data_IF_702432951426
#
_entry.id   IF_702432951426
#
_cell.length_a   1.000
_cell.length_b   1.000
_cell.length_c   1.000
_cell.angle_alpha   90.00
_cell.angle_beta   90.00
_cell.angle_gamma   90.00
#
_symmetry.space_group_name_H-M   'P 1'
#
loop_
_entity.id
_entity.type
_entity.pdbx_description
1 polymer ?
#
# COMPACT_ATOMS: atom_id res chain seq x y z
N UNK A 1 -18.40 -23.67 8.76
CA UNK A 1 -17.26 -23.75 9.42
C UNK A 1 -15.99 -25.18 9.40
N UNK A 2 -16.17 -26.16 8.29
CA UNK A 2 -15.50 -26.60 7.79
C UNK A 2 -13.94 -26.07 6.95
N UNK A 3 -14.25 -25.17 5.76
CA UNK A 3 -13.05 -24.78 5.27
C UNK A 3 -12.50 -24.00 6.28
N UNK A 4 -12.53 -23.50 7.44
CA UNK A 4 -11.88 -22.07 8.35
C UNK A 4 -10.92 -22.97 8.85
N UNK A 5 -11.37 -24.07 9.20
CA UNK A 5 -10.65 -24.96 10.41
C UNK A 5 -9.31 -25.43 9.65
N UNK A 6 -9.26 -25.78 8.51
CA UNK A 6 -8.22 -26.58 7.60
C UNK A 6 -7.36 -25.38 7.35
N UNK A 7 -7.49 -23.78 7.04
CA UNK A 7 -6.46 -23.09 6.95
C UNK A 7 -5.99 -22.38 8.12
N UNK A 8 -6.12 -22.68 9.66
CA UNK A 8 -5.92 -22.57 10.90
C UNK A 8 -4.61 -22.26 10.84
N UNK A 9 -3.75 -23.25 10.78
CA UNK A 9 -2.11 -23.55 11.19
C UNK A 9 -1.42 -22.29 9.67
N UNK A 10 -1.20 -21.44 10.04
CA UNK A 10 -0.26 -20.41 9.54
C UNK A 10 0.95 -20.71 9.46
N UNK A 11 1.61 -21.82 9.77
CA UNK A 11 2.76 -22.51 9.40
C UNK A 11 2.75 -23.16 8.29
N UNK A 12 2.04 -23.20 8.11
CA UNK A 12 2.30 -24.39 6.47
C UNK A 12 1.49 -23.43 5.35
N UNK A 13 1.98 -24.01 3.90
CA UNK A 13 0.87 -23.48 3.03
C UNK A 13 0.01 -24.45 2.97
N UNK A 14 -1.08 -23.84 2.64
CA UNK A 14 -2.01 -24.65 2.09
C UNK A 14 -2.57 -24.63 0.79
N UNK A 15 -2.92 -25.50 -0.04
CA UNK A 15 -4.02 -25.88 -1.69
C UNK A 15 -4.13 -24.24 -2.07
N UNK A 16 -4.67 -23.29 -1.17
CA UNK A 16 -5.08 -22.12 -2.23
C UNK A 16 -3.88 -21.19 -2.33
N UNK A 17 -2.73 -21.15 -1.53
CA UNK A 17 -1.76 -20.99 -1.73
C UNK A 17 -0.92 -21.02 -2.86
N UNK A 18 -0.57 -22.17 -3.05
CA UNK A 18 -0.18 -23.14 -4.36
C UNK A 18 -1.04 -22.96 -5.83
N UNK A 19 -2.24 -22.62 -5.12
CA UNK A 19 -3.10 -22.02 -6.60
C UNK A 19 -2.53 -20.78 -6.77
N UNK A 20 -2.28 -19.94 -5.89
CA UNK A 20 -2.40 -18.29 -5.71
C UNK A 20 -0.83 -18.13 -6.90
N UNK A 21 0.24 -19.24 -5.98
CA UNK A 21 1.61 -18.76 -6.41
C UNK A 21 1.59 -19.52 -7.98
N UNK A 22 1.18 -20.41 -8.57
CA UNK A 22 0.85 -21.17 -9.97
C UNK A 22 0.09 -20.01 -10.97
N UNK A 23 -1.01 -19.22 -10.20
CA UNK A 23 -1.68 -18.33 -10.89
C UNK A 23 -0.91 -17.15 -11.06
N UNK A 24 -0.17 -16.73 -10.19
CA UNK A 24 0.49 -15.07 -10.30
C UNK A 24 1.31 -15.79 -11.54
N UNK A 25 2.72 -17.31 -11.22
CA UNK A 25 3.49 -17.07 -12.84
C UNK A 25 2.74 -17.65 -14.27
N UNK A 26 1.62 -18.13 -14.20
CA UNK A 26 0.94 -18.58 -15.33
C UNK A 26 0.45 -16.53 -15.96
N UNK A 27 0.11 -16.19 -14.76
CA UNK A 27 -0.45 -14.53 -15.40
C UNK A 27 0.60 -13.94 -15.37
N UNK A 28 1.92 -13.92 -15.15
CA UNK A 28 3.06 -13.20 -15.86
C UNK A 28 3.84 -14.01 -16.92
N UNK A 29 3.40 -15.40 -17.42
CA UNK A 29 3.79 -15.98 -18.59
C UNK A 29 2.90 -15.48 -20.01
N UNK A 30 1.43 -15.24 -19.44
CA UNK A 30 0.27 -14.94 -20.40
C UNK A 30 0.29 -13.35 -20.55
N UNK A 31 0.83 -12.25 -19.50
CA UNK A 31 1.07 -11.19 -19.65
C UNK A 31 2.46 -10.46 -20.34
N UNK A 32 3.17 -11.44 -20.30
CA UNK A 32 4.41 -11.52 -21.24
C UNK A 32 4.39 -11.67 -22.78
N UNK A 33 2.96 -12.89 -23.12
CA UNK A 33 3.26 -13.41 -24.42
C UNK A 33 2.30 -12.56 -25.35
N UNK A 34 0.97 -11.94 -24.19
CA UNK A 34 0.48 -10.85 -24.57
C UNK A 34 0.85 -9.49 -25.22
N UNK A 35 2.08 -9.47 -24.38
CA UNK A 35 2.72 -7.90 -24.69
C UNK A 35 3.77 -8.15 -25.89
N UNK A 36 4.40 -9.41 -25.80
CA UNK A 36 4.95 -10.14 -27.27
C UNK A 36 3.98 -9.90 -28.67
N UNK A 37 3.45 -10.13 -28.27
CA UNK A 37 2.00 -10.41 -29.73
C UNK A 37 1.09 -9.14 -29.62
N UNK A 38 0.86 -8.76 -29.06
CA UNK A 38 0.06 -6.84 -29.18
C UNK A 38 0.64 -6.18 -28.75
N UNK A 39 1.48 -6.20 -28.16
CA UNK A 39 2.39 -4.51 -27.23
C UNK A 39 1.42 -3.54 -26.88
N UNK A 40 0.10 -4.49 -26.29
CA UNK A 40 -0.82 -3.57 -25.50
C UNK A 40 -1.30 -3.98 -24.26
N UNK A 41 -1.91 -3.08 -23.31
CA UNK A 41 -2.43 -2.74 -22.13
C UNK A 41 -3.36 -1.68 -21.67
N UNK A 42 -4.04 -1.78 -20.62
CA UNK A 42 -5.41 -1.09 -20.57
C UNK A 42 -4.94 0.48 -20.56
N UNK A 43 -3.52 1.06 -20.39
CA UNK A 43 -3.51 2.29 -20.72
C UNK A 43 -3.83 2.92 -22.15
N UNK A 44 -4.03 2.03 -22.96
CA UNK A 44 -4.40 3.14 -24.22
C UNK A 44 -6.17 3.04 -24.32
N UNK A 45 -6.84 2.52 -23.18
CA UNK A 45 -8.06 2.45 -23.36
C UNK A 45 -9.01 3.37 -21.88
N UNK A 46 -8.02 3.12 -21.22
CA UNK A 46 -8.16 3.88 -19.59
C UNK A 46 -6.86 4.84 -19.13
N UNK A 47 -8.13 5.42 -17.89
CA UNK A 47 -6.98 6.59 -17.44
C UNK A 47 -5.98 6.18 -16.88
N UNK A 48 -4.95 6.69 -16.44
CA UNK A 48 -3.77 6.83 -15.80
C UNK A 48 -4.05 6.82 -14.22
N UNK A 49 -5.01 7.50 -14.00
CA UNK A 49 -5.91 8.23 -12.97
C UNK A 49 -6.02 6.88 -12.48
N UNK A 50 -7.08 6.56 -12.92
CA UNK A 50 -8.04 4.63 -12.59
C UNK A 50 -6.82 4.21 -12.15
N UNK A 51 -6.12 3.91 -12.38
CA UNK A 51 -4.96 2.84 -11.77
C UNK A 51 -4.22 3.27 -11.05
N UNK A 52 -4.17 4.61 -10.52
CA UNK A 52 -3.17 5.37 -9.92
C UNK A 52 -4.11 5.50 -8.72
N UNK A 53 -5.57 5.51 -8.43
CA UNK A 53 -6.30 5.57 -7.46
C UNK A 53 -6.62 4.27 -6.91
N UNK A 54 -6.35 3.10 -8.04
CA UNK A 54 -6.94 1.95 -7.42
C UNK A 54 -5.48 1.00 -6.44
N UNK A 55 -4.31 2.15 -6.40
CA UNK A 55 -3.22 1.28 -5.54
C UNK A 55 -3.41 2.38 -4.37
N UNK A 56 -3.69 3.84 -4.95
CA UNK A 56 -3.17 4.61 -3.51
C UNK A 56 -4.91 4.26 -2.25
N UNK A 57 -6.07 3.72 -2.59
CA UNK A 57 -6.28 3.30 -1.77
C UNK A 57 -6.35 1.79 -1.12
N UNK A 58 -5.62 1.22 -1.91
CA UNK A 58 -5.04 -0.07 -1.44
C UNK A 58 -3.84 0.59 -0.28
N UNK A 59 -3.23 1.68 -0.48
CA UNK A 59 -2.11 1.80 0.48
C UNK A 59 -3.63 2.59 1.74
N UNK A 60 -4.15 3.45 1.73
CA UNK A 60 -5.03 3.65 2.51
C UNK A 60 -5.57 2.59 3.47
N UNK A 61 -5.95 1.57 2.77
CA UNK A 61 -7.12 0.80 2.92
C UNK A 61 -5.89 0.02 4.13
N UNK A 62 -4.53 -0.40 3.99
CA UNK A 62 -3.73 -0.69 4.90
C UNK A 62 -3.44 0.35 5.78
N UNK A 63 -3.37 1.47 5.72
CA UNK A 63 -2.75 2.71 6.80
C UNK A 63 -4.30 2.16 7.62
N UNK A 64 -5.37 2.18 7.50
CA UNK A 64 -6.55 2.13 8.11
C UNK A 64 -6.75 0.55 9.23
N UNK A 65 -5.74 -0.35 8.36
CA UNK A 65 -5.96 -1.76 9.11
C UNK A 65 -4.80 -1.48 10.00
N UNK A 66 -3.83 -1.06 9.80
CA UNK A 66 -2.78 -1.15 10.87
C UNK A 66 -2.60 0.05 11.34
N UNK A 67 -3.20 0.57 11.87
CA UNK A 67 -3.30 2.33 12.40
C UNK A 67 -3.80 1.41 13.98
N UNK A 68 -4.56 0.47 14.57
CA UNK A 68 -4.91 0.64 15.74
C UNK A 68 -4.05 -0.02 16.20
N UNK A 69 -2.92 -0.67 15.52
CA UNK A 69 -1.56 -1.26 15.92
C UNK A 69 -0.25 -0.70 15.95
N UNK A 70 -0.38 0.14 15.05
CA UNK A 70 0.81 1.58 14.90
C UNK A 70 0.88 2.59 15.47
N UNK A 71 -0.29 3.14 15.67
CA UNK A 71 -0.64 4.49 15.50
C UNK A 71 -1.01 5.09 14.53
N UNK A 72 -1.44 5.97 14.22
CA UNK A 72 -1.58 7.11 12.84
C UNK A 72 -0.52 8.49 13.11
N UNK A 73 0.02 8.63 14.03
CA UNK A 73 1.22 9.40 14.18
C UNK A 73 2.06 9.25 15.41
N UNK A 74 3.22 8.87 14.64
CA UNK A 74 4.13 8.40 16.00
C UNK A 74 4.25 7.50 16.80
N UNK A 75 3.72 7.03 16.49
CA UNK A 75 3.10 5.81 17.24
C UNK A 75 1.86 5.61 18.67
N UNK A 76 1.29 6.92 18.24
CA UNK A 76 0.09 6.73 18.88
C UNK A 76 -1.24 7.24 18.13
N UNK A 77 -2.30 7.13 18.84
CA UNK A 77 -3.44 7.59 18.09
C UNK A 77 -4.06 6.17 17.12
N UNK A 78 -5.03 6.15 16.27
CA UNK A 78 -5.88 5.33 15.38
C UNK A 78 -6.56 4.06 16.03
N UNK A 79 -6.26 3.59 17.51
CA UNK A 79 -7.13 2.42 18.24
C UNK A 79 -8.77 3.01 17.78
N UNK A 80 -9.24 4.44 17.62
CA UNK A 80 -10.95 4.46 16.66
C UNK A 80 -11.02 3.71 15.74
N UNK A 81 -10.13 3.67 14.84
CA UNK A 81 -10.47 2.95 13.86
C UNK A 81 -10.65 1.42 13.82
N UNK A 82 -10.61 0.77 15.07
CA UNK A 82 -10.39 -0.96 15.19
C UNK A 82 -11.99 -1.15 14.72
N UNK A 83 -13.16 -0.43 15.09
CA UNK A 83 -14.38 -1.40 14.34
C UNK A 83 -13.86 -1.26 12.25
N UNK A 84 -13.34 -0.75 11.90
CA UNK A 84 -13.31 -0.61 10.48
C UNK A 84 -12.67 -1.34 10.67
N UNK A 85 -11.38 -1.38 11.01
CA UNK A 85 -10.30 -2.65 10.96
C UNK A 85 -10.74 -4.05 10.65
N UNK A 86 -12.16 -4.61 11.53
CA UNK A 86 -12.55 -5.79 11.65
C UNK A 86 -13.54 -5.82 10.23
N UNK A 87 -13.92 -4.97 9.86
CA UNK A 87 -14.45 -4.83 8.36
C UNK A 87 -13.69 -5.08 7.33
N UNK A 88 -12.54 -4.64 7.34
CA UNK A 88 -11.49 -4.63 6.36
C UNK A 88 -10.65 -5.67 6.29
N UNK A 89 -10.06 -6.41 7.20
CA UNK A 89 -9.78 -7.79 7.02
C UNK A 89 -10.73 -8.84 6.85
N UNK A 90 -12.19 -8.78 6.62
CA UNK A 90 -12.83 -9.72 6.07
C UNK A 90 -12.70 -9.21 4.37
N UNK A 91 -12.59 -7.81 4.00
CA UNK A 91 -13.20 -7.96 3.01
C UNK A 91 -11.87 -7.04 2.16
N UNK A 92 -11.10 -7.03 2.29
CA UNK A 92 -9.94 -6.36 1.47
C UNK A 92 -8.89 -7.03 0.50
N UNK A 93 -9.11 -8.70 0.95
CA UNK A 93 -8.83 -9.20 -0.36
C UNK A 93 -9.48 -8.54 -1.78
N UNK A 94 -10.67 -8.05 -1.30
CA UNK A 94 -11.83 -8.36 -3.01
C UNK A 94 -10.72 -7.14 -3.84
N UNK A 95 -10.95 -6.25 -3.08
CA UNK A 95 -10.11 -5.02 -3.75
C UNK A 95 -9.23 -4.87 -3.97
N UNK A 96 -8.00 -5.29 -2.82
CA UNK A 96 -6.92 -6.00 -3.75
C UNK A 96 -6.41 -6.70 -4.22
N UNK A 97 -7.05 -7.68 -4.83
CA UNK A 97 -7.10 -8.69 -5.89
C UNK A 97 -7.58 -7.74 -7.34
N UNK A 98 -8.38 -7.16 -7.22
CA UNK A 98 -8.28 -6.03 -8.38
C UNK A 98 -7.64 -5.07 -8.27
N UNK A 99 -7.73 -4.57 -7.60
CA UNK A 99 -6.61 -3.02 -7.55
C UNK A 99 -5.20 -3.58 -7.95
N UNK A 100 -4.58 -4.63 -7.58
CA UNK A 100 -3.19 -4.90 -7.98
C UNK A 100 -3.17 -5.75 -9.30
N UNK A 101 -4.19 -6.38 -9.67
CA UNK A 101 -4.77 -7.08 -11.39
C UNK A 101 -5.02 -6.04 -12.22
N UNK A 102 -5.69 -4.81 -11.87
CA UNK A 102 -5.97 -3.95 -12.79
C UNK A 102 -4.44 -3.04 -12.83
N UNK A 103 -3.98 -2.98 -12.13
CA UNK A 103 -2.45 -2.09 -12.30
C UNK A 103 -1.59 -2.89 -12.77
N UNK A 104 -1.32 -4.36 -12.68
CA UNK A 104 -0.66 -5.02 -13.28
C UNK A 104 -0.84 -5.38 -14.54
N UNK A 105 -2.06 -5.38 -15.05
CA UNK A 105 -2.50 -5.08 -16.59
C UNK A 105 -2.51 -3.94 -17.01
N UNK A 106 -2.23 -2.96 -16.90
CA UNK A 106 -2.51 -1.49 -16.79
C UNK A 106 -1.73 -1.19 -17.82
N UNK A 107 0.03 -1.44 -18.10
CA UNK A 107 0.97 -1.06 -18.90
C UNK A 107 1.78 -2.60 -18.98
N UNK A 108 1.81 -2.37 -20.81
CA UNK A 108 2.71 -3.46 -21.01
C UNK A 108 3.87 -3.57 -20.67
N UNK A 109 4.04 -4.88 -21.14
CA UNK A 109 5.71 -5.71 -20.29
C UNK A 109 6.77 -5.10 -20.91
N UNK A 110 7.05 -3.57 -20.64
CA UNK A 110 8.37 -3.16 -21.10
C UNK A 110 9.44 -2.46 -20.43
N UNK A 111 10.48 -2.74 -20.49
CA UNK A 111 11.99 -2.78 -19.92
C UNK A 111 12.26 -1.70 -19.59
N UNK A 112 12.14 -0.16 -19.82
CA UNK A 112 12.10 0.87 -18.61
C UNK A 112 12.36 0.82 -16.88
N UNK A 113 12.92 1.39 -16.75
CA UNK A 113 12.96 1.45 -15.20
C UNK A 113 12.39 1.20 -14.46
N UNK A 114 11.17 2.36 -15.07
CA UNK A 114 10.03 2.64 -14.63
C UNK A 114 9.11 1.68 -14.40
N UNK A 115 8.55 0.93 -15.63
CA UNK A 115 7.81 -0.21 -15.87
C UNK A 115 8.80 -1.51 -15.20
N UNK A 116 9.88 -2.20 -14.84
CA UNK A 116 10.95 -2.90 -14.29
C UNK A 116 10.33 -2.68 -12.94
N UNK A 117 10.75 -1.48 -12.13
CA UNK A 117 10.12 -1.35 -10.38
C UNK A 117 8.78 -1.71 -10.33
N UNK A 118 7.79 -1.24 -11.14
CA UNK A 118 6.15 -1.19 -10.79
C UNK A 118 6.00 -2.73 -11.14
N UNK A 119 6.72 -3.50 -12.18
CA UNK A 119 6.22 -5.31 -12.28
C UNK A 119 7.00 -5.97 -11.00
N UNK A 120 8.12 -5.42 -10.26
CA UNK A 120 9.17 -5.94 -9.82
C UNK A 120 8.01 -5.91 -8.42
N UNK A 121 7.12 -4.52 -7.83
CA UNK A 121 6.63 -3.98 -7.05
C UNK A 121 4.95 -4.91 -6.96
N UNK A 122 4.53 -4.62 -7.96
CA UNK A 122 3.14 -5.78 -8.14
C UNK A 122 3.74 -6.67 -8.26
N UNK A 123 4.63 -7.29 -8.66
CA UNK A 123 4.88 -9.26 -8.27
C UNK A 123 4.82 -9.89 -6.37
N UNK A 124 5.66 -8.67 -5.75
CA UNK A 124 5.60 -8.54 -4.62
C UNK A 124 4.40 -8.63 -3.90
N UNK A 125 3.66 -7.76 -4.58
CA UNK A 125 1.91 -7.48 -4.21
C UNK A 125 1.14 -9.06 -4.46
N UNK A 126 1.55 -9.40 -5.59
CA UNK A 126 0.73 -10.86 -6.39
C UNK A 126 1.07 -11.96 -5.28
N UNK A 127 2.31 -11.60 -4.65
CA UNK A 127 3.04 -13.05 -4.18
C UNK A 127 2.39 -12.74 -2.40
N UNK A 128 2.55 -11.58 -2.11
CA UNK A 128 1.65 -11.42 -0.58
C UNK A 128 0.01 -11.73 -0.69
N UNK A 129 -0.33 -11.55 -2.12
CA UNK A 129 -1.66 -12.48 -1.86
C UNK A 129 -1.85 -13.39 -2.05
N UNK A 130 -0.96 -14.34 -2.79
CA UNK A 130 -0.32 -15.60 -2.54
C UNK A 130 -0.73 -16.31 -1.41
N UNK A 131 0.10 -15.39 -0.42
CA UNK A 131 0.44 -15.92 0.63
C UNK A 131 -0.79 -15.94 1.97
N UNK A 132 -1.86 -15.62 1.47
CA UNK A 132 -3.19 -15.35 2.47
C UNK A 132 -3.42 -16.58 3.77
N UNK A 133 -3.64 -16.30 4.52
CA UNK A 133 -3.47 -17.29 6.07
C UNK A 133 -2.97 -17.49 6.49
N UNK A 134 -1.08 -17.27 5.61
CA UNK A 134 0.29 -18.21 6.23
C UNK A 134 1.00 -16.84 7.18
N UNK A 135 1.77 -17.14 7.80
CA UNK A 135 2.37 -15.91 8.72
C UNK A 135 2.83 -14.86 8.00
N UNK A 136 3.62 -15.40 6.26
CA UNK A 136 4.12 -14.45 5.94
C UNK A 136 3.38 -13.34 5.19
N UNK A 137 1.84 -13.17 5.40
CA UNK A 137 1.02 -12.09 4.55
C UNK A 137 0.42 -11.80 6.28
N UNK A 138 1.07 -12.05 7.00
CA UNK A 138 0.86 -11.05 8.07
C UNK A 138 2.53 -10.85 8.74
N UNK A 139 3.56 -10.92 8.56
CA UNK A 139 5.14 -10.59 8.99
C UNK A 139 5.04 -8.97 8.54
N UNK A 140 5.41 -8.27 9.80
CA UNK A 140 5.83 -7.02 9.87
C UNK A 140 6.50 -6.65 9.35
N UNK A 141 7.78 -7.54 8.55
CA UNK A 141 9.31 -6.57 8.24
C UNK A 141 8.33 -7.03 6.47
N UNK A 142 8.20 -8.15 6.24
CA UNK A 142 7.69 -8.04 4.57
C UNK A 142 6.65 -7.07 4.29
N UNK A 143 5.37 -6.84 5.26
CA UNK A 143 4.59 -5.99 4.97
C UNK A 143 5.12 -4.33 4.88
N UNK A 144 6.53 -4.19 5.49
CA UNK A 144 6.85 -3.10 5.34
C UNK A 144 7.93 -2.71 4.01
N UNK A 145 8.33 -4.05 3.84
CA UNK A 145 8.95 -3.44 2.75
C UNK A 145 8.36 -3.36 1.74
N UNK A 146 6.76 -4.26 1.45
CA UNK A 146 5.79 -3.57 0.93
C UNK A 146 5.25 -2.49 0.54
N UNK A 147 4.87 -1.57 1.69
CA UNK A 147 4.96 -0.48 2.03
C UNK A 147 5.92 0.42 1.56
N UNK A 148 7.30 0.27 1.68
CA UNK A 148 8.23 1.52 1.33
C UNK A 148 8.62 0.64 0.04
N UNK A 149 8.32 -0.40 -0.90
CA UNK A 149 8.88 -0.70 -2.29
C UNK A 149 8.28 0.89 -2.93
N UNK A 150 6.57 1.06 -2.68
CA UNK A 150 5.79 2.17 -3.61
C UNK A 150 6.58 3.03 -3.66
N UNK A 151 7.65 3.33 -2.90
CA UNK A 151 8.33 4.87 -2.80
C UNK A 151 9.40 4.73 -3.09
N UNK A 152 10.20 3.84 -3.94
CA UNK A 152 10.99 3.24 -4.99
C UNK A 152 10.34 3.32 -6.19
N UNK A 153 9.58 2.87 -6.30
CA UNK A 153 8.74 2.76 -7.57
C UNK A 153 8.31 4.38 -8.15
N UNK A 154 7.59 5.07 -7.29
CA UNK A 154 7.27 6.25 -7.49
C UNK A 154 8.22 7.18 -7.92
N UNK A 155 9.45 7.41 -7.20
CA UNK A 155 10.33 8.14 -7.43
C UNK A 155 11.40 7.67 -8.81
N UNK A 156 11.01 6.06 -9.06
CA UNK A 156 11.85 5.98 -10.31
C UNK A 156 10.76 6.88 -11.47
N UNK A 157 9.45 5.95 -11.37
CA UNK A 157 8.65 6.80 -12.56
C UNK A 157 9.35 8.45 -12.49
N UNK A 158 8.88 9.33 -11.67
CA UNK A 158 8.93 10.13 -11.82
C UNK A 158 9.98 10.95 -12.63
N UNK A 159 11.28 10.18 -12.17
CA UNK A 159 12.25 10.74 -12.76
C UNK A 159 12.61 9.86 -14.26
N UNK A 160 12.32 9.00 -14.72
CA UNK A 160 12.49 8.81 -15.87
C UNK A 160 11.55 9.12 -16.65
N UNK A 161 10.67 9.67 -15.90
CA UNK A 161 9.11 10.60 -17.13
C UNK A 161 9.78 11.75 -17.00
N UNK A 162 10.65 12.67 -16.54
CA UNK A 162 11.45 14.12 -16.39
C UNK A 162 10.51 15.02 -15.89
N UNK A 163 9.95 14.26 -14.76
CA UNK A 163 8.69 14.92 -13.90
C UNK A 163 9.86 15.36 -12.71
N UNK A 164 9.75 16.73 -12.56
CA UNK A 164 10.27 17.23 -11.81
C UNK A 164 9.67 17.40 -10.49
N UNK A 165 8.24 16.72 -10.05
CA UNK A 165 7.76 16.37 -8.74
C UNK A 165 8.22 14.86 -7.81
N UNK A 166 9.53 14.66 -8.50
CA UNK A 166 10.00 13.25 -7.78
C UNK A 166 9.99 13.00 -6.29
N UNK A 167 10.09 14.65 -5.48
CA UNK A 167 10.78 15.10 -4.09
C UNK A 167 9.52 14.53 -3.70
N UNK A 168 8.27 15.17 -4.04
CA UNK A 168 6.89 14.86 -3.51
C UNK A 168 6.51 13.28 -3.48
N UNK A 169 6.94 12.36 -4.23
CA UNK A 169 6.53 10.60 -4.05
C UNK A 169 7.66 10.41 -2.86
N UNK A 170 9.05 11.16 -3.27
CA UNK A 170 10.20 10.24 -2.32
C UNK A 170 9.92 10.84 -0.34
N UNK A 171 9.89 12.09 -0.60
CA UNK A 171 9.54 12.91 0.80
C UNK A 171 7.88 12.48 1.31
N UNK A 172 6.82 12.24 0.33
CA UNK A 172 5.73 11.99 1.19
C UNK A 172 5.66 10.43 1.59
N UNK A 173 5.86 9.60 0.35
CA UNK A 173 6.30 8.19 1.05
C UNK A 173 6.80 8.21 2.04
N UNK A 174 8.36 8.43 2.35
CA UNK A 174 8.91 8.94 3.18
C UNK A 174 8.18 9.24 4.91
N UNK A 175 7.56 10.13 4.20
CA UNK A 175 7.53 11.05 5.47
C UNK A 175 6.01 10.28 6.45
N UNK A 176 5.13 9.29 5.41
CA UNK A 176 4.12 8.28 6.01
C UNK A 176 5.17 7.26 6.82
N UNK A 177 6.15 6.98 6.02
CA UNK A 177 6.94 5.77 6.63
C UNK A 177 7.22 6.32 8.12
N UNK A 178 8.04 7.44 8.09
CA UNK A 178 8.51 8.07 9.61
C UNK A 178 7.43 8.44 10.42
N UNK A 179 6.42 8.75 10.13
CA UNK A 179 5.04 8.97 10.96
C UNK A 179 4.16 8.23 11.89
N UNK A 180 4.54 7.24 10.70
CA UNK A 180 3.38 5.65 11.24
C UNK A 180 3.79 4.96 11.10
N UNK A 181 4.29 4.04 10.31
CA UNK A 181 4.84 2.92 9.57
C UNK A 181 5.73 2.12 10.29
N UNK A 182 7.14 2.99 10.64
CA UNK A 182 7.95 2.38 11.47
C UNK A 182 7.40 2.04 12.62
N UNK A 183 6.71 3.14 13.43
CA UNK A 183 6.41 2.53 14.62
C UNK A 183 5.60 1.64 14.97
N UNK A 184 5.13 0.26 13.75
CA UNK A 184 4.69 -0.74 14.38
C UNK A 184 5.62 -1.97 14.30
N UNK A 185 6.71 -1.41 14.12
CA UNK A 185 8.34 -2.30 13.67
C UNK A 185 8.60 -2.82 14.85
N UNK A 186 8.54 -2.84 16.22
CA UNK A 186 9.75 -2.33 17.02
C UNK A 186 10.65 -1.93 17.21
N UNK A 187 11.43 -1.18 16.45
CA UNK A 187 12.57 -0.56 16.46
C UNK A 187 13.10 -0.21 17.86
N UNK A 188 13.91 -0.15 18.28
CA UNK A 188 14.50 0.53 19.45
C UNK A 188 14.57 1.76 19.01
N UNK A 189 14.41 2.78 20.06
CA UNK A 189 14.27 4.70 19.77
C UNK A 189 15.79 4.80 18.88
N UNK A 190 16.86 4.25 19.06
CA UNK A 190 17.74 5.00 18.55
C UNK A 190 17.87 4.92 16.86
N UNK A 191 16.86 4.29 16.43
CA UNK A 191 16.38 3.73 15.24
C UNK A 191 15.48 4.75 14.68
N UNK A 192 14.58 5.06 15.22
CA UNK A 192 13.66 6.31 15.15
C UNK A 192 14.82 7.31 15.21
N UNK A 193 15.50 7.97 15.82
CA UNK A 193 15.93 9.09 15.87
C UNK A 193 16.85 9.21 14.52
N UNK A 194 18.05 8.14 14.10
CA UNK A 194 18.29 7.31 12.76
C UNK A 194 18.01 8.15 11.75
N UNK A 195 16.46 7.39 11.67
CA UNK A 195 15.55 7.40 10.43
C UNK A 195 14.82 9.10 10.50
N UNK A 196 14.65 9.67 11.65
CA UNK A 196 14.44 11.53 11.67
C UNK A 196 15.35 12.00 11.33
N UNK A 197 16.37 11.91 11.71
CA UNK A 197 17.92 12.32 11.08
C UNK A 197 17.64 12.37 9.60
N UNK A 198 17.97 11.04 9.27
CA UNK A 198 18.10 11.31 7.47
C UNK A 198 17.20 11.80 7.54
N UNK A 199 15.93 11.75 7.25
CA UNK A 199 14.59 12.53 6.54
C UNK A 199 15.33 13.89 6.76
N UNK A 200 15.10 14.12 8.32
CA UNK A 200 15.44 16.15 8.39
C UNK A 200 16.50 16.31 7.18
N UNK A 201 17.49 15.20 7.72
CA UNK A 201 18.64 16.28 6.70
C UNK A 201 18.66 15.64 5.25
N UNK A 202 17.80 14.62 4.49
CA UNK A 202 17.87 14.71 3.35
C UNK A 202 16.47 16.18 2.79
N UNK A 203 15.72 15.77 3.70
CA UNK A 203 14.85 17.99 3.30
C UNK A 203 15.68 18.75 3.61
N UNK A 204 16.82 19.34 4.13
CA UNK A 204 17.41 20.52 4.16
C UNK A 204 18.27 20.17 3.35
N UNK A 205 19.06 19.17 2.70
CA UNK A 205 19.46 18.93 1.87
C UNK A 205 18.95 19.07 0.47
N UNK A 206 18.21 18.50 0.03
CA UNK A 206 17.62 18.81 -0.93
C UNK A 206 16.65 20.23 -1.67
N UNK A 207 16.03 21.12 0.04
CA UNK A 207 15.41 22.49 -0.35
C UNK A 207 16.10 23.22 -0.15
N UNK A 208 17.57 23.36 0.60
CA UNK A 208 18.23 24.47 1.26
C UNK A 208 19.61 24.64 0.48
N UNK A 209 20.32 23.13 0.12
CA UNK A 209 21.10 22.91 -0.58
C UNK A 209 21.46 22.73 -2.00
N UNK A 210 20.48 21.76 -2.51
CA UNK A 210 20.75 21.53 -4.00
C UNK A 210 19.37 22.59 -4.65
N UNK A 211 19.17 23.49 -4.21
CA UNK A 211 18.79 24.73 -5.16
C UNK A 211 17.17 24.32 -5.24
N UNK A 212 16.57 23.15 -4.75
CA UNK A 212 14.77 23.30 -4.62
C UNK A 212 13.94 24.15 -3.86
N UNK A 213 14.41 25.05 -3.15
CA UNK A 213 14.00 25.98 -2.90
C UNK A 213 12.80 26.15 -1.62
N UNK A 214 13.02 26.79 -0.72
CA UNK A 214 11.62 26.48 0.46
C UNK A 214 10.00 26.99 0.22
N UNK A 215 10.19 27.18 -1.30
CA UNK A 215 8.79 27.76 -1.33
C UNK A 215 8.22 26.40 -2.35
N UNK A 216 8.65 25.53 -2.19
CA UNK A 216 8.72 23.89 -2.64
C UNK A 216 8.19 22.59 -1.42
N UNK A 217 8.09 22.83 -0.47
CA UNK A 217 8.24 22.65 0.89
C UNK A 217 7.24 21.73 0.76
N UNK A 218 5.90 22.51 0.20
CA UNK A 218 4.60 21.82 0.28
C UNK A 218 4.22 20.43 -0.34
N UNK A 219 5.02 20.17 -1.34
CA UNK A 219 4.99 18.70 -2.16
C UNK A 219 5.58 17.80 -1.48
N UNK A 220 6.15 18.03 0.16
CA UNK A 220 6.36 16.68 0.98
C UNK A 220 5.03 16.50 1.33
N UNK A 221 4.17 17.90 1.80
CA UNK A 221 2.65 17.15 2.57
C UNK A 221 1.78 16.41 1.67
N UNK A 222 1.85 16.78 0.09
CA UNK A 222 0.86 16.11 -0.69
C UNK A 222 0.39 15.10 -0.33
N UNK A 223 1.13 14.04 -0.51
CA UNK A 223 0.52 12.46 -0.10
C UNK A 223 0.55 12.16 1.53
N UNK A 224 0.99 12.91 2.08
CA UNK A 224 0.16 13.03 3.29
C UNK A 224 -0.96 13.22 3.74
N UNK A 225 -1.23 14.59 3.21
CA UNK A 225 -2.64 15.16 3.18
C UNK A 225 -3.64 14.04 2.57
N UNK A 226 -3.52 13.52 1.21
CA UNK A 226 -4.17 12.74 0.74
C UNK A 226 -4.37 11.55 1.38
N UNK A 227 -3.65 10.78 2.19
CA UNK A 227 -3.60 9.43 2.66
C UNK A 227 -3.80 9.67 3.81
N UNK A 228 -3.94 10.84 4.69
CA UNK A 228 -4.66 10.97 6.05
C UNK A 228 -6.14 11.41 5.74
N UNK A 229 -5.92 12.77 5.07
CA UNK A 229 -7.64 13.01 4.53
C UNK A 229 -8.33 11.85 4.59
N UNK A 230 -8.01 10.50 3.63
CA UNK A 230 -8.93 9.60 2.79
C UNK A 230 -8.96 8.43 4.31
N UNK A 231 -7.88 8.38 5.24
CA UNK A 231 -8.24 7.58 6.72
C UNK A 231 -9.56 8.08 7.11
N UNK A 232 -9.09 9.35 7.44
CA UNK A 232 -10.07 10.34 7.87
C UNK A 232 -11.63 9.99 7.57
N UNK A 233 -11.76 10.13 6.26
CA UNK A 233 -13.11 9.86 5.01
C UNK A 233 -13.40 8.71 5.20
N UNK A 234 -12.48 7.63 4.55
CA UNK A 234 -13.01 5.93 4.31
C UNK A 234 -13.06 5.21 5.91
N UNK A 235 -11.66 5.50 6.78
CA UNK A 235 -11.71 5.29 7.73
C UNK A 235 -12.62 5.64 9.01
N UNK A 236 -13.31 7.27 9.23
CA UNK A 236 -14.23 7.53 10.12
C UNK A 236 -15.67 7.28 9.37
N UNK A 237 -16.36 6.73 7.86
CA UNK A 237 -17.24 6.47 7.53
C UNK A 237 -17.41 5.14 7.89
N UNK A 238 -16.46 4.53 7.74
CA UNK A 238 -16.51 3.03 8.14
C UNK A 238 -16.71 2.56 9.98
N UNK A 239 -16.19 3.56 10.48
CA UNK A 239 -16.20 2.90 12.14
C UNK A 239 -17.65 3.87 12.10
N UNK A 240 -18.45 5.30 11.58
CA UNK A 240 -19.65 5.84 11.89
C UNK A 240 -21.15 4.71 11.44
N UNK A 241 -20.25 4.33 10.17
CA UNK A 241 -21.68 3.06 9.95
C UNK A 241 -21.88 1.65 10.50
N UNK A 242 -20.69 1.14 11.24
CA UNK A 242 -20.04 -0.09 11.46
C UNK A 242 -21.19 0.42 13.17
N UNK A 243 -20.93 1.70 13.75
CA UNK A 243 -21.32 1.97 14.93
C UNK A 243 -23.10 2.12 14.80
N UNK A 244 -23.83 2.72 13.98
CA UNK A 244 -24.92 3.07 13.56
C UNK A 244 -25.65 1.44 13.35
N UNK A 245 -25.06 0.62 12.60
CA UNK A 245 -25.45 -0.89 12.45
C UNK A 245 -25.74 -1.49 13.97
N UNK A 246 -24.42 -1.35 14.97
CA UNK A 246 -24.66 -1.72 15.91
C UNK A 246 -25.90 -1.57 16.84
N UNK A 247 -25.67 0.08 16.69
CA UNK A 247 -27.34 0.58 17.85
C UNK A 247 -28.78 -0.07 17.22
N UNK A 248 -28.58 0.13 16.21
CA UNK A 248 -29.81 -0.63 15.31
C UNK A 248 -30.27 -2.46 15.63
N UNK A 249 -29.16 -2.87 15.42
CA UNK A 249 -29.29 -4.83 16.08
C UNK A 249 -29.41 -4.58 17.49
N UNK A 250 -29.07 -3.64 18.03
CA UNK A 250 -29.27 -3.78 19.39
C UNK A 250 -30.68 -3.11 19.91
N UNK A 251 -31.38 -2.48 19.12
CA UNK A 251 -33.43 -1.99 18.98
C UNK A 251 -33.87 -3.21 19.17
N UNK A 252 -34.40 -4.13 19.96
CA UNK A 252 -35.66 -5.05 19.50
C UNK A 252 -36.69 -4.40 18.70
N UNK A 253 -36.92 -4.84 17.65
CA UNK A 253 -38.15 -4.28 17.08
C UNK A 253 -39.75 -4.46 17.91
N UNK A 254 -40.02 -3.24 18.15
CA UNK A 254 -40.82 -3.07 18.63
C UNK A 254 -42.42 -3.20 18.22
#
# INVERSE_FOLDING_TARGET
>A
MVNRDRLRDRGALHPVNIVGLLGTAASVGLHYLQTAVWCDGLAQDTSVFSSQLSVMFLLVIVLIMEAPRRGIAFGHGGRWLAPARQWLIRYHGYYFAWAVVYTYWFHPMETTPGHLTGFFYTFLLLIQGAFVFTRVHTNRWWTAILEVSVLAHGVTVAVVAGQEFWPMFFFGFAALFVVTQMHGLGLPRWVHWLVYAAFIGGVLWVYAVAGRGWVNLKEILRIPIIDYGLVLVVGGGLVLWRRMRARKDAKPEA
#
